data_IF_818925601670
#
_entry.id   IF_818925601670
#
_cell.length_a   1.000
_cell.length_b   1.000
_cell.length_c   1.000
_cell.angle_alpha   90.00
_cell.angle_beta   90.00
_cell.angle_gamma   90.00
#
_symmetry.space_group_name_H-M   'P 1'
#
loop_
_entity.id
_entity.type
_entity.pdbx_description
1 polymer ?
#
# COMPACT_ATOMS: atom_id res chain seq x y z
N UNK A 1 7.57 3.74 2.11
CA UNK A 1 8.60 3.56 3.70
C UNK A 1 8.40 4.55 4.12
N UNK A 2 9.65 5.34 3.35
CA UNK A 2 9.55 7.05 3.86
C UNK A 2 8.74 7.80 3.08
N UNK A 3 8.54 9.03 4.40
CA UNK A 3 7.49 9.47 3.94
C UNK A 3 6.26 9.32 4.17
N UNK A 4 5.75 7.77 4.56
CA UNK A 4 4.61 7.18 4.58
C UNK A 4 4.20 6.51 5.20
N UNK A 5 5.39 6.16 5.87
CA UNK A 5 5.15 5.21 7.09
C UNK A 5 5.38 5.96 7.99
N UNK A 6 6.44 6.40 8.30
CA UNK A 6 7.58 7.16 9.33
C UNK A 6 7.53 8.26 8.75
N UNK A 7 7.68 9.88 9.09
CA UNK A 7 8.82 10.85 8.36
C UNK A 7 10.06 10.83 8.22
N UNK A 8 10.08 12.22 7.04
CA UNK A 8 11.84 11.84 6.70
C UNK A 8 11.92 10.57 5.97
N UNK A 9 13.00 10.52 5.30
CA UNK A 9 14.15 9.29 4.89
C UNK A 9 14.54 8.64 6.30
N UNK A 10 14.11 7.45 6.40
CA UNK A 10 15.08 7.14 7.07
C UNK A 10 16.33 6.66 6.80
N UNK A 11 17.11 6.69 7.01
CA UNK A 11 18.57 6.42 7.14
C UNK A 11 19.44 6.17 8.64
N UNK A 12 20.84 5.96 8.02
CA UNK A 12 21.57 5.13 9.75
C UNK A 12 21.67 6.21 10.80
N UNK A 13 21.59 7.48 10.51
CA UNK A 13 21.61 8.67 11.18
C UNK A 13 19.94 9.26 11.56
N UNK A 14 18.88 8.81 11.04
CA UNK A 14 17.80 9.46 11.36
C UNK A 14 16.63 8.19 11.70
N UNK A 15 16.23 8.30 12.85
CA UNK A 15 14.93 7.08 12.88
C UNK A 15 13.76 7.45 12.66
N UNK A 16 13.34 8.26 12.44
CA UNK A 16 12.07 9.00 11.32
C UNK A 16 10.93 8.48 12.81
N UNK A 17 10.40 9.46 12.99
CA UNK A 17 9.39 9.28 13.96
C UNK A 17 7.55 9.06 13.18
N UNK A 18 7.58 7.54 13.95
CA UNK A 18 6.27 6.94 12.90
C UNK A 18 5.14 7.65 12.96
N UNK A 19 4.57 7.96 12.06
CA UNK A 19 3.24 8.45 11.40
C UNK A 19 1.98 7.96 12.21
N UNK A 20 1.50 8.63 13.33
CA UNK A 20 1.06 8.10 13.89
C UNK A 20 -0.72 7.46 13.07
N UNK A 21 -1.16 8.48 12.21
CA UNK A 21 -2.17 8.15 11.27
C UNK A 21 -1.76 6.74 9.91
N UNK A 22 -0.62 6.97 9.88
CA UNK A 22 -0.72 5.64 9.15
C UNK A 22 -0.10 3.99 9.83
N UNK A 23 0.08 4.35 11.07
CA UNK A 23 0.05 3.04 11.87
C UNK A 23 -1.24 2.75 12.70
N UNK A 24 -2.30 3.75 12.95
CA UNK A 24 -3.45 3.83 13.11
C UNK A 24 -4.31 3.21 12.12
N UNK A 25 -4.04 3.44 10.48
CA UNK A 25 -4.25 2.76 9.25
C UNK A 25 -4.36 1.77 9.27
N UNK A 26 -2.84 1.18 9.19
CA UNK A 26 -2.28 -0.26 9.31
C UNK A 26 -3.35 -1.06 10.05
N UNK A 27 -3.56 -0.55 11.27
CA UNK A 27 -4.49 -1.46 12.11
C UNK A 27 -5.88 -1.63 11.77
N UNK A 28 -6.79 -0.24 11.85
CA UNK A 28 -7.64 -0.75 10.98
C UNK A 28 -8.11 -1.64 9.90
N UNK A 29 -7.17 -1.32 8.60
CA UNK A 29 -7.70 -2.04 7.82
C UNK A 29 -7.30 -3.66 8.24
N UNK A 30 -6.23 -3.64 9.21
CA UNK A 30 -5.77 -5.05 9.42
C UNK A 30 -7.27 -6.15 9.98
N UNK A 31 -7.67 -4.94 10.28
CA UNK A 31 -9.12 -5.55 11.39
C UNK A 31 -9.54 -5.98 10.78
N UNK A 32 -10.27 -5.45 9.80
CA UNK A 32 -10.71 -5.47 8.78
C UNK A 32 -10.80 -6.29 7.33
N UNK A 33 -9.43 -7.13 7.53
CA UNK A 33 -9.09 -8.21 6.74
C UNK A 33 -8.28 -8.00 5.08
N UNK A 34 -7.61 -6.70 5.45
CA UNK A 34 -6.59 -6.05 4.23
C UNK A 34 -5.28 -6.52 5.45
N UNK A 35 -4.79 -7.16 3.91
CA UNK A 35 -3.51 -7.93 4.19
C UNK A 35 -2.27 -6.61 3.60
N UNK A 36 -1.30 -6.59 4.81
CA UNK A 36 -0.51 -5.34 4.18
C UNK A 36 0.94 -6.04 3.79
N UNK A 37 2.10 -5.12 2.35
CA UNK A 37 2.74 -5.72 2.32
C UNK A 37 3.85 -4.47 2.20
N UNK A 38 5.28 -4.50 2.18
CA UNK A 38 6.34 -3.47 2.29
C UNK A 38 7.02 -3.48 0.34
N UNK A 39 6.63 -2.63 -0.20
CA UNK A 39 7.68 -2.22 -1.75
C UNK A 39 8.23 -1.02 -1.19
N UNK A 40 9.43 -1.36 -1.17
CA UNK A 40 10.28 -0.38 -1.06
C UNK A 40 11.12 -0.42 -2.03
N UNK A 41 12.42 0.94 -1.82
CA UNK A 41 13.64 1.24 -2.63
C UNK A 41 14.99 1.12 -1.47
N UNK A 42 15.67 0.48 -1.79
CA UNK A 42 16.74 0.91 -0.86
C UNK A 42 17.28 -1.02 -0.16
N UNK A 43 18.17 -1.22 0.73
CA UNK A 43 18.80 -2.05 0.97
C UNK A 43 17.61 -2.66 2.12
N UNK A 44 17.57 -4.09 1.55
CA UNK A 44 16.58 -5.06 2.24
C UNK A 44 17.19 -4.98 3.91
N UNK A 45 18.11 -5.59 3.88
CA UNK A 45 18.94 -5.78 5.82
C UNK A 45 18.64 -4.73 6.30
N UNK A 46 18.73 -3.32 5.55
CA UNK A 46 18.57 -2.16 6.37
C UNK A 46 16.57 -1.94 6.50
N UNK A 47 15.85 -2.03 5.65
CA UNK A 47 14.52 -1.70 5.73
C UNK A 47 13.83 -2.65 6.93
N UNK A 48 14.18 -4.47 6.97
CA UNK A 48 13.80 -5.30 7.94
C UNK A 48 14.34 -4.78 9.02
N UNK A 49 15.50 -4.63 9.43
CA UNK A 49 16.40 -4.24 10.67
C UNK A 49 15.14 -2.38 11.44
N UNK A 50 15.05 -1.37 10.61
CA UNK A 50 14.40 -0.49 10.81
C UNK A 50 12.44 -1.31 10.91
N UNK A 51 12.54 -1.81 10.55
CA UNK A 51 10.52 -2.57 10.73
C UNK A 51 10.42 -3.68 12.23
N UNK A 52 11.46 -3.99 12.37
CA UNK A 52 11.71 -4.94 13.41
C UNK A 52 12.03 -3.96 14.70
N UNK A 53 12.79 -3.11 14.59
CA UNK A 53 12.85 -1.63 15.28
C UNK A 53 11.83 -1.21 16.22
N UNK A 54 10.94 -1.23 15.09
CA UNK A 54 9.29 -0.34 15.28
C UNK A 54 8.29 -1.40 15.53
N UNK A 55 8.67 -2.68 15.98
CA UNK A 55 7.31 -3.54 16.15
C UNK A 55 6.47 -3.84 15.12
N UNK A 56 6.95 -3.49 14.02
CA UNK A 56 6.32 -3.35 12.85
C UNK A 56 6.33 -4.43 11.61
N UNK A 57 7.66 -5.32 11.36
CA UNK A 57 8.02 -6.47 10.54
C UNK A 57 6.55 -7.62 10.95
N UNK A 58 6.45 -7.93 11.85
CA UNK A 58 5.18 -9.06 11.66
C UNK A 58 4.07 -8.34 11.49
N UNK A 59 3.71 -7.26 11.01
CA UNK A 59 2.00 -6.86 10.99
C UNK A 59 2.33 -7.04 8.94
N UNK A 60 3.70 -6.87 7.77
CA UNK A 60 3.60 -7.62 7.21
C UNK A 60 3.65 -8.67 6.50
N UNK A 61 2.93 -9.42 5.61
CA UNK A 61 2.81 -10.46 4.89
C UNK A 61 4.13 -10.84 3.90
N UNK A 62 4.76 -9.85 3.04
CA UNK A 62 5.73 -9.67 1.95
C UNK A 62 6.33 -8.15 2.36
N UNK A 63 7.28 -8.27 2.31
CA UNK A 63 8.55 -7.52 2.11
C UNK A 63 9.55 -7.54 1.12
N UNK A 64 9.20 -6.63 -0.10
CA UNK A 64 10.30 -6.20 -1.12
C UNK A 64 10.75 -4.97 -1.13
N UNK A 65 11.71 -5.01 -1.03
CA UNK A 65 12.83 -4.29 -1.21
C UNK A 65 13.77 -4.81 -1.92
N UNK A 66 14.15 -3.19 -2.90
CA UNK A 66 15.20 -3.09 -3.79
C UNK A 66 15.20 -1.86 -4.88
N UNK A 67 16.22 -1.88 -5.91
CA UNK A 67 16.49 -0.65 -6.13
C UNK A 67 15.76 -0.83 -7.83
N UNK A 68 14.79 -2.14 -8.11
CA UNK A 68 13.89 -1.42 -9.40
C UNK A 68 12.53 -0.48 -9.47
N UNK A 69 11.83 -0.84 -10.23
CA UNK A 69 10.83 -0.31 -10.47
C UNK A 69 9.23 -0.72 -9.26
N UNK A 70 8.62 0.08 -8.72
CA UNK A 70 7.82 -0.07 -7.83
C UNK A 70 6.56 -1.34 -8.37
N UNK A 71 6.52 -1.01 -9.62
CA UNK A 71 5.68 -1.72 -10.51
C UNK A 71 5.86 -3.22 -10.58
N UNK A 72 6.76 -3.44 -10.47
CA UNK A 72 7.71 -4.63 -10.50
C UNK A 72 7.80 -5.17 -8.98
N UNK A 73 7.65 -4.74 -8.10
CA UNK A 73 8.13 -5.18 -6.63
C UNK A 73 6.21 -4.98 -6.17
N UNK A 74 5.34 -4.36 -6.33
CA UNK A 74 4.20 -5.03 -6.46
C UNK A 74 3.17 -5.89 -7.47
N UNK A 75 3.87 -6.10 -8.60
CA UNK A 75 3.88 -7.43 -9.33
C UNK A 75 3.81 -8.32 -8.45
N UNK A 76 5.36 -8.72 -7.81
CA UNK A 76 6.05 -10.00 -7.37
C UNK A 76 5.13 -9.88 -5.72
N UNK A 77 4.86 -9.18 -5.03
CA UNK A 77 3.73 -9.02 -3.66
C UNK A 77 2.67 -9.51 -4.68
N UNK A 78 1.70 -9.25 -5.23
CA UNK A 78 0.80 -9.37 -5.65
C UNK A 78 0.49 -11.49 -6.17
N UNK A 79 1.72 -11.71 -7.04
CA UNK A 79 2.05 -13.07 -6.94
C UNK A 79 2.29 -13.91 -5.87
N UNK A 80 3.12 -13.48 -5.01
CA UNK A 80 2.96 -14.39 -3.82
C UNK A 80 2.16 -14.20 -2.83
N UNK A 81 1.27 -12.98 -2.67
CA UNK A 81 0.13 -13.28 -1.67
C UNK A 81 -1.20 -13.91 -2.36
N UNK A 82 -1.22 -14.47 -3.68
CA UNK A 82 -2.11 -14.95 -4.57
C UNK A 82 -3.22 -14.25 -4.88
N UNK A 83 -3.29 -12.35 -5.26
CA UNK A 83 -4.39 -11.74 -5.46
C UNK A 83 -3.98 -11.18 -6.89
N UNK A 84 -5.28 -10.87 -7.24
CA UNK A 84 -5.59 -9.95 -8.27
C UNK A 84 -4.97 -8.46 -8.14
N UNK A 85 -4.38 -7.62 -8.85
CA UNK A 85 -4.15 -6.68 -9.20
C UNK A 85 -4.93 -5.50 -9.04
N UNK A 86 -6.24 -6.07 -9.31
CA UNK A 86 -7.30 -5.01 -8.93
C UNK A 86 -7.54 -5.03 -7.26
N UNK A 87 -7.53 -5.69 -6.80
CA UNK A 87 -7.20 -6.13 -5.19
C UNK A 87 -6.42 -5.59 -4.11
N UNK A 88 -5.39 -4.60 -5.10
CA UNK A 88 -4.28 -3.62 -4.67
C UNK A 88 -4.34 -2.57 -4.76
N UNK A 89 -4.19 -2.14 -3.36
CA UNK A 89 -4.18 -0.50 -2.98
C UNK A 89 -2.35 -0.40 -2.60
N UNK A 90 -2.00 0.90 -3.51
CA UNK A 90 -0.75 1.32 -3.47
C UNK A 90 -0.89 2.46 -2.78
N UNK A 91 0.17 2.71 -1.77
CA UNK A 91 0.23 4.40 -1.16
C UNK A 91 1.93 4.06 -1.37
N UNK A 92 2.14 5.52 -1.41
CA UNK A 92 3.52 6.42 -1.44
C UNK A 92 3.34 8.29 -1.22
N UNK A 93 4.77 7.90 -0.92
CA UNK A 93 4.65 9.81 -0.51
C UNK A 93 4.85 10.68 -1.82
N UNK A 94 5.80 9.69 -2.58
CA UNK A 94 6.77 10.37 -3.79
C UNK A 94 5.13 10.57 -4.91
N UNK A 95 4.83 11.70 -5.56
CA UNK A 95 4.30 11.54 -6.56
C UNK A 95 4.71 10.48 -8.20
N UNK A 96 5.82 10.61 -8.40
CA UNK A 96 6.61 9.94 -9.20
C UNK A 96 6.60 8.17 -9.44
N UNK A 97 6.26 7.70 -7.92
CA UNK A 97 6.73 6.36 -7.63
C UNK A 97 4.91 6.27 -8.54
N UNK A 98 4.20 7.06 -7.50
CA UNK A 98 2.72 6.69 -7.82
C UNK A 98 2.29 6.97 -8.89
N UNK A 99 2.63 7.68 -10.00
CA UNK A 99 3.03 7.98 -11.50
C UNK A 99 3.35 6.52 -12.07
N UNK A 100 4.37 6.42 -12.17
CA UNK A 100 5.19 5.28 -12.26
C UNK A 100 4.06 3.72 -12.49
N UNK A 101 3.73 3.46 -11.19
CA UNK A 101 2.65 2.35 -10.87
C UNK A 101 1.24 2.92 -11.38
N UNK A 102 0.54 3.49 -11.57
CA UNK A 102 -0.52 3.66 -11.95
C UNK A 102 -0.40 3.64 -13.88
N UNK A 103 0.58 4.20 -14.28
CA UNK A 103 1.04 4.34 -15.95
C UNK A 103 1.27 2.37 -16.11
N UNK A 104 1.87 1.37 -15.19
CA UNK A 104 2.24 0.48 -15.27
C UNK A 104 1.36 -0.63 -15.59
N UNK A 105 0.45 -0.60 -14.00
CA UNK A 105 -0.25 -1.30 -13.35
C UNK A 105 -1.94 -0.63 -13.26
N UNK A 106 -2.85 -0.18 -15.21
CA UNK A 106 -4.05 0.47 -14.41
C UNK A 106 -4.95 -0.13 -13.61
N UNK A 107 -4.66 -1.41 -12.81
CA UNK A 107 -5.73 -1.65 -11.81
C UNK A 107 -5.45 -1.60 -10.58
N UNK A 108 -4.07 -1.34 -9.81
CA UNK A 108 -3.76 -0.67 -8.90
C UNK A 108 -4.60 0.31 -8.18
N UNK A 109 -5.06 0.53 -7.43
CA UNK A 109 -5.33 1.82 -6.89
C UNK A 109 -4.69 2.47 -6.35
N UNK A 110 -3.75 3.49 -6.72
CA UNK A 110 -2.63 4.63 -6.41
C UNK A 110 -3.15 6.06 -5.33
N UNK A 111 -2.73 5.96 -4.10
CA UNK A 111 -2.95 6.87 -2.88
C UNK A 111 -1.73 7.36 -2.83
N UNK A 112 -2.03 9.09 -2.13
CA UNK A 112 -1.09 9.53 -1.56
C UNK A 112 -1.09 9.55 -0.13
N UNK A 113 0.13 8.95 0.29
CA UNK A 113 0.50 8.80 1.72
C UNK A 113 -0.20 10.33 2.55
N UNK A 114 -0.40 11.03 2.38
CA UNK A 114 -0.96 12.11 3.02
C UNK A 114 -2.45 12.11 3.46
N UNK A 115 -2.79 10.76 3.01
CA UNK A 115 -4.07 11.00 3.01
C UNK A 115 -4.41 9.32 3.20
N UNK A 116 -3.34 8.80 4.21
CA UNK A 116 -3.37 7.31 5.01
C UNK A 116 -4.45 7.30 6.41
N UNK A 117 -5.04 8.67 6.99
CA UNK A 117 -5.86 8.44 7.96
C UNK A 117 -7.37 8.42 7.01
N UNK A 118 -7.70 8.74 6.06
CA UNK A 118 -9.32 8.56 5.38
C UNK A 118 -9.02 7.26 5.19
N UNK A 119 -7.88 6.60 4.25
CA UNK A 119 -8.03 4.96 3.63
C UNK A 119 -9.15 4.16 4.80
N UNK A 120 -9.10 3.78 5.93
CA UNK A 120 -9.97 3.12 6.43
C UNK A 120 -11.87 3.61 6.48
N UNK A 121 -11.76 4.81 5.93
CA UNK A 121 -13.03 5.50 5.54
C UNK A 121 -13.92 4.93 4.12
N UNK A 122 -12.92 5.01 3.13
CA UNK A 122 -12.94 4.41 1.98
C UNK A 122 -14.10 3.48 1.60
N UNK A 123 -14.58 3.35 0.62
CA UNK A 123 -15.44 1.87 0.79
C UNK A 123 -15.50 0.54 0.45
N UNK A 124 -14.05 0.73 -0.54
CA UNK A 124 -13.27 -0.53 -0.67
C UNK A 124 -12.62 -1.08 0.32
N UNK A 125 -12.41 -0.50 1.08
CA UNK A 125 -11.48 -0.78 2.71
C UNK A 125 -12.73 -1.59 3.79
N UNK A 126 -14.00 -0.82 3.59
CA UNK A 126 -14.86 -1.20 4.52
C UNK A 126 -15.04 -3.05 4.25
N UNK A 127 -15.01 -3.79 5.42
CA UNK A 127 -15.32 -4.96 5.42
C UNK A 127 -17.23 -5.33 4.86
N UNK A 128 -17.40 -6.56 3.65
CA UNK A 128 -18.01 -6.50 3.12
C UNK A 128 -19.24 -6.63 4.59
N UNK A 129 -19.88 -5.75 4.05
CA UNK A 129 -21.47 -5.97 5.02
C UNK A 129 -22.19 -6.78 4.30
N UNK A 130 -22.34 -8.24 4.58
CA UNK A 130 -22.84 -9.00 4.13
C UNK A 130 -22.70 -9.31 2.73
N UNK A 131 -23.57 -10.31 2.05
CA UNK A 131 -22.81 -10.72 0.39
C UNK A 131 -23.72 -9.55 -0.37
N UNK A 132 -24.25 -8.55 -0.21
CA UNK A 132 -24.34 -7.25 -0.94
C UNK A 132 -23.56 -6.72 -1.82
N UNK A 133 -23.67 -7.11 -3.04
CA UNK A 133 -22.45 -5.86 -3.98
C UNK A 133 -22.56 -4.33 -3.26
N UNK A 134 -21.64 -3.98 -3.78
CA UNK A 134 -21.68 -3.10 -3.18
C UNK A 134 -22.16 -1.80 -4.56
N UNK A 135 -22.81 -0.78 -3.98
CA UNK A 135 -23.87 0.12 -4.83
C UNK A 135 -22.99 0.82 -5.61
N UNK A 136 -23.36 0.70 -7.10
CA UNK A 136 -22.71 1.29 -8.15
C UNK A 136 -21.94 2.68 -8.08
N UNK A 137 -20.98 3.34 -7.76
CA UNK A 137 -20.41 4.48 -7.62
C UNK A 137 -20.98 5.12 -8.97
N UNK A 138 -21.86 6.29 -8.23
CA UNK A 138 -22.48 7.60 -9.85
C UNK A 138 -21.31 7.90 -10.80
N UNK A 139 -20.55 7.65 -10.55
CA UNK A 139 -19.13 8.06 -11.79
C UNK A 139 -18.54 7.03 -12.47
N UNK A 140 -19.63 7.02 -13.80
CA UNK A 140 -19.87 7.16 -15.16
C UNK A 140 -17.97 6.47 -15.26
N UNK A 141 -17.96 5.49 -15.60
CA UNK A 141 -16.92 4.79 -16.52
C UNK A 141 -17.26 3.81 -17.56
N UNK A 142 -17.86 3.78 -18.32
CA UNK A 142 -18.80 2.63 -19.55
C UNK A 142 -17.58 1.88 -19.26
N UNK A 143 -17.72 0.47 -18.99
CA UNK A 143 -17.31 -0.91 -19.80
C UNK A 143 -17.67 -0.99 -20.74
N UNK A 144 -16.57 -0.56 -22.04
CA UNK A 144 -16.77 -0.92 -23.12
C UNK A 144 -16.16 -2.88 -23.35
N UNK A 145 -17.18 -3.67 -23.77
CA UNK A 145 -16.72 -5.14 -23.76
C UNK A 145 -16.42 -4.76 -25.27
N UNK A 146 -14.93 -5.06 -25.70
CA UNK A 146 -14.83 -5.41 -27.03
C UNK A 146 -14.23 -6.79 -27.06
N UNK A 147 -15.24 -7.47 -28.50
CA UNK A 147 -15.11 -8.08 -28.64
C UNK A 147 -13.73 -9.39 -29.13
#
# INVERSE_FOLDING_TARGET
MDNALWDGVVCETTDGALRAEAVRALRILRERGVMHAVASRGEFAWTVAQLRKHGLHDRFAVVEVGWGKKSAAITRIAQTLGVGLDQVGYIDAEPLERTEVAHALPQVRCYAARHADVLPALQEFRAPLGSVPPPTSPMSFAHIHAR
#
